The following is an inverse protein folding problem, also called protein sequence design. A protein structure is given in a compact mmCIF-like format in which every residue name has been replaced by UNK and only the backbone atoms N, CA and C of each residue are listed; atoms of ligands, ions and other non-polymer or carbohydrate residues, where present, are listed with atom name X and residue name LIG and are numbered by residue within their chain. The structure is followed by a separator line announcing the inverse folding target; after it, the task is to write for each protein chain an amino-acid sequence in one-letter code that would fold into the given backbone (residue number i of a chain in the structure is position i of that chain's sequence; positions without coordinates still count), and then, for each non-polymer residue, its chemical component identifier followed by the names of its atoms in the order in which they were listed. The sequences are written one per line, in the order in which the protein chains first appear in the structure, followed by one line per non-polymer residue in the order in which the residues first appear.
data_IF_298651023947
#
_entry.id   IF_298651023947
#
_cell.length_a   1.000
_cell.length_b   1.000
_cell.length_c   1.000
_cell.angle_alpha   90.00
_cell.angle_beta   90.00
_cell.angle_gamma   90.00
#
_symmetry.space_group_name_H-M   'P 1'
#
loop_
_entity.id
_entity.type
_entity.pdbx_description
1 polymer ?
#
# COMPACT_ATOMS: atom_id res chain seq x y z
N UNK A 1 25.32 -29.13 -1.84
CA UNK A 1 24.64 -28.16 -0.57
C UNK A 1 24.82 -26.63 -0.71
N UNK A 2 23.12 -26.38 -1.83
CA UNK A 2 23.41 -25.49 -1.78
C UNK A 2 22.83 -24.70 -0.65
N UNK A 3 23.28 -23.53 -0.27
CA UNK A 3 22.88 -22.13 0.49
C UNK A 3 21.83 -21.48 -0.12
N UNK A 4 20.97 -21.60 0.42
CA UNK A 4 18.99 -20.74 0.46
C UNK A 4 19.06 -19.73 1.41
N UNK A 5 20.54 -19.38 2.11
CA UNK A 5 20.58 -17.71 2.54
C UNK A 5 20.40 -16.68 2.01
N UNK A 6 20.24 -16.94 0.96
CA UNK A 6 20.60 -15.42 0.24
C UNK A 6 19.32 -14.53 0.04
N UNK A 7 18.11 -14.76 0.28
CA UNK A 7 17.18 -13.46 0.49
C UNK A 7 16.18 -13.30 1.25
N UNK A 8 17.19 -13.33 2.51
CA UNK A 8 16.47 -12.55 3.82
C UNK A 8 16.88 -11.06 3.65
N UNK A 9 15.68 -10.20 2.95
CA UNK A 9 15.77 -8.77 3.14
C UNK A 9 15.90 -8.77 4.18
N UNK A 10 16.93 -8.09 4.71
CA UNK A 10 16.38 -8.30 6.39
C UNK A 10 16.37 -6.49 6.41
N UNK A 11 15.43 -6.49 7.46
CA UNK A 11 15.42 -4.49 8.17
C UNK A 11 16.68 -4.59 8.13
N UNK A 12 17.10 -3.00 8.23
CA UNK A 12 18.06 -2.84 8.41
C UNK A 12 18.42 -1.96 9.85
N UNK A 13 16.52 -1.87 10.75
CA UNK A 13 16.69 -1.31 12.14
C UNK A 13 16.81 -2.85 12.83
N UNK A 14 15.73 -3.75 12.81
CA UNK A 14 15.54 -4.63 13.47
C UNK A 14 16.11 -6.04 13.20
N UNK A 15 16.83 -6.03 12.45
CA UNK A 15 17.08 -7.34 11.98
C UNK A 15 16.10 -8.32 11.25
N UNK A 16 14.90 -8.67 11.29
CA UNK A 16 13.91 -9.32 11.19
C UNK A 16 13.47 -9.42 9.16
N UNK A 17 13.61 -10.62 8.93
CA UNK A 17 12.83 -10.79 7.77
C UNK A 17 12.18 -9.79 7.12
N UNK A 18 12.33 -9.82 5.80
CA UNK A 18 10.52 -9.40 5.25
C UNK A 18 9.93 -7.79 5.01
N UNK A 19 10.70 -6.34 5.56
CA UNK A 19 10.20 -5.28 5.15
C UNK A 19 10.50 -4.81 3.74
N UNK A 20 9.07 -5.01 3.21
CA UNK A 20 9.26 -3.88 2.02
C UNK A 20 9.54 -2.59 2.40
N UNK A 21 10.52 -2.10 1.20
CA UNK A 21 11.39 -1.02 1.80
C UNK A 21 10.82 0.37 1.25
N UNK A 22 9.98 0.08 0.73
CA UNK A 22 8.70 1.30 0.48
C UNK A 22 7.46 1.67 1.05
N UNK A 23 7.25 0.58 1.43
CA UNK A 23 6.24 0.73 2.90
C UNK A 23 7.13 1.49 4.63
N UNK A 24 7.94 1.42 4.50
CA UNK A 24 8.89 1.98 5.64
C UNK A 24 9.73 3.04 5.16
N UNK A 25 10.16 3.40 4.21
CA UNK A 25 10.32 4.55 3.51
C UNK A 25 9.00 5.38 3.54
N UNK A 26 7.89 5.65 3.02
CA UNK A 26 6.83 6.34 3.21
C UNK A 26 6.59 6.72 4.16
N UNK A 27 6.37 5.63 4.91
CA UNK A 27 5.70 6.03 6.32
C UNK A 27 6.75 6.65 7.10
N UNK A 28 8.32 6.41 7.15
CA UNK A 28 8.94 7.30 7.76
C UNK A 28 9.44 8.63 7.24
N UNK A 29 9.10 9.36 6.00
CA UNK A 29 8.53 10.30 5.41
C UNK A 29 7.62 10.87 5.73
N UNK A 30 6.37 10.49 5.63
CA UNK A 30 5.17 10.93 6.28
C UNK A 30 4.94 11.22 7.53
N UNK A 31 5.78 10.30 8.53
CA UNK A 31 6.11 10.12 9.78
C UNK A 31 7.07 11.85 10.31
N UNK A 32 8.24 11.64 9.77
CA UNK A 32 8.98 13.03 9.97
C UNK A 32 8.21 14.11 9.69
N UNK A 33 7.53 14.05 8.50
CA UNK A 33 7.18 15.80 8.38
C UNK A 33 5.94 15.95 9.05
N UNK A 34 4.78 15.14 9.41
CA UNK A 34 3.59 15.27 10.38
C UNK A 34 4.85 15.37 12.22
N UNK A 35 5.63 14.53 12.19
CA UNK A 35 6.29 14.88 13.44
C UNK A 35 7.10 16.41 13.64
N UNK A 36 7.70 16.79 12.90
CA UNK A 36 8.25 17.77 12.31
C UNK A 36 6.84 18.97 12.74
N UNK A 37 6.11 19.00 11.94
CA UNK A 37 4.85 19.86 12.24
C UNK A 37 4.61 20.21 13.88
N UNK A 38 4.19 19.43 14.49
CA UNK A 38 3.79 18.75 15.38
C UNK A 38 4.95 19.77 16.35
N UNK A 39 5.98 19.15 16.17
CA UNK A 39 6.84 19.47 17.32
C UNK A 39 7.16 21.00 16.84
N UNK A 40 6.86 21.48 16.18
CA UNK A 40 7.17 23.07 15.98
C UNK A 40 6.96 23.93 16.74
N UNK A 41 5.80 23.69 17.14
CA UNK A 41 5.42 23.93 18.74
C UNK A 41 6.06 24.87 19.66
N UNK A 42 7.27 23.45 19.98
CA UNK A 42 7.82 23.43 20.84
C UNK A 42 9.76 24.06 20.13
N UNK A 43 9.27 24.78 19.05
CA UNK A 43 10.59 25.13 18.00
C UNK A 43 11.65 24.53 17.64
N UNK A 44 12.64 24.99 17.28
CA UNK A 44 13.94 24.47 16.79
C UNK A 44 14.20 22.77 17.16
N UNK A 45 14.22 22.74 18.46
CA UNK A 45 14.79 21.56 18.97
C UNK A 45 13.77 20.54 18.91
N UNK A 46 12.56 21.14 19.26
CA UNK A 46 10.82 20.18 19.39
C UNK A 46 10.69 19.59 17.82
N UNK A 47 10.87 20.62 16.88
CA UNK A 47 10.97 19.90 15.18
C UNK A 47 11.90 18.82 15.28
N UNK A 48 12.89 18.86 16.02
CA UNK A 48 13.90 17.72 14.90
C UNK A 48 13.46 16.20 15.80
N UNK A 49 13.22 16.60 17.25
CA UNK A 49 12.71 15.60 18.43
C UNK A 49 11.30 14.97 17.53
N UNK A 50 10.61 16.06 17.34
CA UNK A 50 8.92 15.29 17.08
C UNK A 50 9.63 14.88 15.53
N UNK A 51 10.05 15.58 14.18
CA UNK A 51 10.40 14.56 12.93
C UNK A 51 11.03 13.18 13.16
N UNK A 52 12.31 13.36 13.88
CA UNK A 52 12.58 12.05 14.62
C UNK A 52 11.94 10.92 14.80
N UNK A 53 11.25 11.07 16.40
CA UNK A 53 10.05 10.45 16.72
C UNK A 53 8.66 9.98 15.65
N UNK A 54 8.61 10.97 15.01
CA UNK A 54 7.47 10.74 13.94
C UNK A 54 7.90 9.73 13.26
N UNK A 55 9.16 9.72 12.14
CA UNK A 55 9.82 9.04 11.42
C UNK A 55 9.72 7.53 12.08
N UNK A 56 10.32 7.19 13.08
CA UNK A 56 10.56 5.69 13.67
C UNK A 56 9.02 5.27 13.65
N UNK A 57 7.71 6.01 14.44
CA UNK A 57 6.85 5.73 14.24
C UNK A 57 5.68 5.46 13.11
N UNK A 58 6.09 6.15 12.27
CA UNK A 58 5.33 6.01 10.91
C UNK A 58 6.10 5.14 9.69
N UNK A 59 7.43 4.87 10.28
CA UNK A 59 8.29 3.96 9.51
C UNK A 59 7.69 2.30 10.01
N UNK A 60 7.53 2.23 11.37
CA UNK A 60 6.62 0.79 12.40
C UNK A 60 5.82 1.02 11.57
N UNK A 61 4.23 2.11 11.34
CA UNK A 61 3.19 1.94 10.77
C UNK A 61 3.24 1.65 9.36
N UNK A 62 4.09 1.98 8.52
CA UNK A 62 4.46 2.03 7.52
C UNK A 62 5.00 0.33 6.55
N UNK A 63 5.59 -0.15 7.61
CA UNK A 63 6.07 -1.68 8.11
C UNK A 63 4.72 -2.39 8.08
N UNK A 64 4.32 -2.16 9.16
CA UNK A 64 3.08 -3.28 9.51
C UNK A 64 1.79 -3.15 8.40
N UNK A 65 1.87 -1.63 7.68
CA UNK A 65 0.90 -2.07 6.66
C UNK A 65 1.49 -2.77 5.15
N UNK A 66 2.77 -2.59 5.26
CA UNK A 66 2.96 -3.27 3.88
C UNK A 66 3.45 -4.74 4.76
N UNK A 67 3.53 -5.21 5.48
CA UNK A 67 3.69 -6.77 5.60
C UNK A 67 2.48 -7.08 5.66
N UNK A 68 1.12 -6.24 6.22
CA UNK A 68 -0.25 -6.53 6.20
C UNK A 68 -0.21 -7.45 4.39
N UNK A 69 -0.04 -6.22 3.71
CA UNK A 69 -0.46 -6.80 2.18
C UNK A 69 1.09 -8.22 1.83
N UNK A 70 0.46 -9.63 1.52
CA UNK A 70 1.15 -10.40 1.05
C UNK A 70 0.59 -10.42 -0.65
N UNK A 71 1.61 -9.78 -1.30
CA UNK A 71 1.57 -9.90 -3.05
C UNK A 71 0.80 -11.44 -3.44
N UNK A 72 1.39 -12.30 -3.07
CA UNK A 72 1.19 -13.57 -3.86
C UNK A 72 0.14 -14.07 -2.85
N UNK A 73 -0.57 -13.81 -2.25
CA UNK A 73 -1.83 -14.25 -0.74
C UNK A 73 -3.00 -13.21 -1.77
N UNK A 74 -2.87 -12.17 -2.38
CA UNK A 74 -3.38 -10.80 -2.93
C UNK A 74 -3.79 -11.49 -4.08
N UNK A 75 -2.41 -11.70 -4.66
CA UNK A 75 -2.68 -12.76 -6.15
C UNK A 75 -3.66 -13.72 -5.99
N UNK A 76 -3.04 -14.52 -5.34
CA UNK A 76 -4.19 -15.65 -5.47
C UNK A 76 -5.53 -15.89 -5.37
N UNK A 77 -5.91 -14.52 -4.34
CA UNK A 77 -7.20 -14.14 -3.67
C UNK A 77 -7.88 -13.83 -4.74
N UNK A 78 -7.61 -13.09 -5.60
CA UNK A 78 -8.06 -12.26 -6.26
C UNK A 78 -8.21 -12.90 -7.81
N UNK A 79 -7.26 -14.20 -7.98
CA UNK A 79 -7.45 -15.33 -9.52
C UNK A 79 -8.41 -15.80 -9.24
N UNK A 80 -8.90 -16.43 -8.37
CA UNK A 80 -9.82 -17.25 -7.34
C UNK A 80 -11.36 -16.65 -7.67
N UNK A 81 -11.58 -15.32 -7.62
CA UNK A 81 -12.52 -14.57 -7.01
C UNK A 81 -12.97 -13.38 -7.90
N UNK A 82 -11.93 -13.14 -8.68
CA UNK A 82 -12.28 -11.93 -9.95
C UNK A 82 -13.70 -12.29 -10.92
N UNK A 83 -13.90 -13.45 -11.59
CA UNK A 83 -14.78 -13.58 -12.14
C UNK A 83 -16.42 -13.90 -11.55
N UNK A 84 -16.71 -13.54 -9.78
CA UNK A 84 -17.67 -13.37 -8.94
C UNK A 84 -17.82 -11.68 -8.95
N UNK A 85 -16.85 -10.59 -9.08
CA UNK A 85 -17.13 -9.61 -8.77
C UNK A 85 -17.85 -9.01 -9.81
N UNK A 86 -18.93 -8.24 -9.18
CA UNK A 86 -20.18 -7.11 -10.07
C UNK A 86 -19.59 -6.69 -10.76
N UNK A 87 -18.20 -6.60 -11.02
CA UNK A 87 -17.87 -5.30 -12.12
C UNK A 87 -17.19 -6.70 -12.95
N UNK A 88 -17.30 -7.76 -12.95
CA UNK A 88 -16.60 -8.27 -14.09
C UNK A 88 -17.13 -8.22 -15.34
N UNK A 89 -16.32 -8.24 -16.19
CA UNK A 89 -16.75 -8.12 -18.02
C UNK A 89 -15.56 -9.48 -18.18
N UNK A 90 -16.74 -10.20 -18.88
CA UNK A 90 -16.11 -11.49 -20.01
C UNK A 90 -15.15 -11.11 -20.41
N UNK A 91 -14.80 -9.63 -21.46
CA UNK A 91 -14.20 -9.85 -22.29
C UNK A 91 -12.69 -9.91 -21.94
N UNK A 92 -12.94 -9.80 -20.86
CA UNK A 92 -11.34 -9.37 -19.57
C UNK A 92 -10.78 -10.87 -19.22
N UNK A 93 -9.56 -11.10 -19.45
CA UNK A 93 -9.00 -12.03 -18.20
C UNK A 93 -8.58 -11.85 -16.76
N UNK A 94 -7.85 -13.04 -16.25
CA UNK A 94 -7.49 -12.61 -15.02
C UNK A 94 -6.42 -11.37 -15.20
N UNK A 95 -5.42 -11.82 -16.31
CA UNK A 95 -4.37 -11.07 -16.56
C UNK A 95 -4.27 -9.37 -16.75
N UNK A 96 -5.48 -9.45 -17.32
CA UNK A 96 -6.07 -7.95 -17.51
C UNK A 96 -6.53 -7.08 -15.78
N UNK A 97 -7.24 -7.84 -15.50
CA UNK A 97 -7.23 -7.03 -14.25
C UNK A 97 -6.09 -7.24 -12.98
N UNK A 98 -5.45 -8.24 -13.36
CA UNK A 98 -4.25 -7.89 -12.21
C UNK A 98 -3.80 -7.16 -11.99
N UNK A 99 -3.17 -6.48 -13.06
CA UNK A 99 -2.43 -5.14 -12.24
C UNK A 99 -3.07 -4.03 -11.94
N UNK A 100 -4.70 -4.01 -11.78
CA UNK A 100 -5.66 -3.31 -11.47
C UNK A 100 -5.54 -3.59 -9.61
N UNK A 101 -5.83 -5.05 -9.49
CA UNK A 101 -5.83 -5.45 -7.82
C UNK A 101 -4.81 -4.91 -7.36
N UNK A 102 -3.64 -4.73 -8.29
CA UNK A 102 -2.18 -4.66 -7.47
C UNK A 102 -1.87 -2.97 -7.27
N UNK A 103 -2.34 -2.36 -8.31
CA UNK A 103 -2.52 -0.82 -7.47
C UNK A 103 -3.43 -0.40 -6.44
N UNK A 104 -4.13 -1.33 -6.50
CA UNK A 104 -5.15 -0.73 -5.09
C UNK A 104 -4.62 -1.58 -3.79
N UNK A 105 -4.27 -2.86 -4.11
CA UNK A 105 -3.38 -3.43 -2.05
C UNK A 105 -2.20 -2.10 -2.17
N UNK A 106 -1.19 -2.46 -3.37
CA UNK A 106 -0.10 -1.74 -2.93
C UNK A 106 -0.29 -0.25 -2.66
N UNK A 107 -1.25 0.46 -3.13
CA UNK A 107 -1.40 1.77 -2.77
C UNK A 107 -2.06 2.31 -1.89
N UNK A 108 -2.85 1.06 -1.39
CA UNK A 108 -3.60 1.45 -0.10
C UNK A 108 -2.67 1.36 1.87
N UNK A 109 -1.41 0.68 1.53
CA UNK A 109 -0.15 1.11 2.28
C UNK A 109 0.43 2.26 2.29
N UNK A 110 1.09 3.12 0.81
CA UNK A 110 1.53 4.28 0.19
C UNK A 110 0.44 5.45 0.97
N UNK A 111 -1.26 5.33 0.71
CA UNK A 111 -2.00 6.78 1.06
C UNK A 111 -2.87 5.97 2.48
N UNK A 112 -2.32 5.46 3.34
CA UNK A 112 -2.73 4.87 4.55
C UNK A 112 -3.72 5.99 5.22
N UNK A 113 -3.41 7.45 5.19
CA UNK A 113 -4.38 8.48 5.78
C UNK A 113 -5.99 9.01 4.90
N UNK A 114 -5.74 8.26 3.35
CA UNK A 114 -6.53 9.11 2.21
C UNK A 114 -7.35 7.40 2.09
N UNK A 115 -8.62 8.12 1.86
CA UNK A 115 -9.53 7.05 0.94
C UNK A 115 -9.26 7.24 -0.25
N UNK A 116 -10.02 6.11 -0.51
CA UNK A 116 -9.98 5.52 -2.48
C UNK A 116 -10.05 7.01 -3.43
N UNK A 117 -11.11 7.48 -3.22
CA UNK A 117 -11.48 8.68 -3.77
C UNK A 117 -10.55 9.63 -4.12
N UNK A 118 -10.14 10.25 -2.96
CA UNK A 118 -9.24 11.36 -2.63
C UNK A 118 -7.66 10.84 -3.27
N UNK A 119 -7.23 9.82 -3.35
CA UNK A 119 -6.09 9.09 -4.35
C UNK A 119 -5.96 9.09 -5.72
N UNK A 120 -7.37 9.11 -6.03
CA UNK A 120 -7.42 8.40 -7.33
C UNK A 120 -6.79 8.93 -8.75
N UNK A 121 -6.31 10.05 -8.43
CA UNK A 121 -5.58 10.53 -10.10
C UNK A 121 -4.35 10.02 -9.84
N UNK A 122 -4.30 9.81 -8.24
CA UNK A 122 -1.78 9.05 -8.49
C UNK A 122 -2.13 7.82 -8.76
N UNK A 123 -3.72 6.86 -8.39
CA UNK A 123 -3.70 5.58 -8.61
C UNK A 123 -4.21 5.70 -9.96
N UNK A 124 -4.84 6.68 -10.98
CA UNK A 124 -4.62 6.16 -12.06
C UNK A 124 -3.74 6.38 -12.67
N UNK A 125 -2.50 7.68 -12.37
CA UNK A 125 -1.04 7.42 -13.05
C UNK A 125 -0.43 6.38 -13.00
N UNK A 126 -0.68 5.55 -11.77
CA UNK A 126 0.11 4.71 -11.34
C UNK A 126 -0.06 3.60 -12.07
N UNK A 127 -1.97 3.26 -12.13
CA UNK A 127 -2.17 2.62 -13.43
C UNK A 127 -1.53 2.21 -14.96
N UNK A 128 -1.75 3.27 -15.59
CA UNK A 128 -0.93 3.60 -16.94
C UNK A 128 0.59 3.40 -16.97
N UNK A 129 0.88 3.78 -15.80
CA UNK A 129 2.63 3.20 -15.94
C UNK A 129 2.83 1.57 -15.72
N UNK A 130 1.65 1.17 -15.11
CA UNK A 130 1.96 -0.41 -14.47
C UNK A 130 0.87 -1.17 -14.84
N UNK A 131 0.14 -1.33 -15.99
CA UNK A 131 -0.90 -1.64 -16.49
C UNK A 131 0.12 -2.69 -17.58
N UNK A 132 0.87 -2.57 -18.06
CA UNK A 132 1.15 -3.57 -18.67
C UNK A 132 1.04 -3.63 -20.21
N UNK A 133 0.20 -5.33 -20.10
CA UNK A 133 -0.42 -5.75 -21.65
C UNK A 133 -1.80 -5.42 -21.05
N UNK A 134 -2.36 -5.19 -20.26
CA UNK A 134 -4.13 -4.98 -19.48
C UNK A 134 -4.53 -4.52 -20.97
N UNK A 135 -5.73 -4.91 -21.31
CA UNK A 135 -6.80 -4.14 -22.23
C UNK A 135 -7.32 -3.37 -21.55
N UNK A 136 -7.62 -3.31 -20.33
CA UNK A 136 -8.68 -2.69 -19.41
C UNK A 136 -7.84 -1.16 -19.83
N UNK A 137 -9.00 -0.36 -19.77
CA UNK A 137 -8.30 1.65 -19.53
C UNK A 137 -9.57 1.77 -18.17
N UNK A 138 -8.91 2.80 -17.35
CA UNK A 138 -8.92 3.12 -16.18
C UNK A 138 -10.15 3.06 -15.79
N UNK A 139 -11.20 3.33 -16.41
CA UNK A 139 -12.58 3.48 -15.96
C UNK A 139 -13.03 2.05 -15.33
N UNK A 140 -12.63 0.89 -16.20
CA UNK A 140 -13.03 -0.26 -16.06
C UNK A 140 -11.94 -1.05 -14.97
N UNK A 141 -10.74 -0.37 -14.61
CA UNK A 141 -9.83 -1.02 -13.96
C UNK A 141 -10.12 -0.38 -12.51
N UNK A 142 -10.41 0.34 -12.48
CA UNK A 142 -10.91 1.48 -10.77
C UNK A 142 -11.77 0.86 -10.13
N UNK A 143 -12.76 0.06 -10.31
CA UNK A 143 -13.74 -0.88 -9.68
C UNK A 143 -12.66 -1.74 -9.05
N UNK A 144 -11.96 -2.85 -9.82
CA UNK A 144 -10.85 -4.02 -9.22
C UNK A 144 -10.00 -2.95 -8.22
N UNK A 145 -9.35 -1.94 -8.52
CA UNK A 145 -8.33 -1.53 -7.77
C UNK A 145 -8.87 -0.91 -6.07
N UNK A 146 -10.21 -0.32 -6.87
CA UNK A 146 -11.01 -0.22 -5.26
C UNK A 146 -11.41 -1.57 -4.38
N UNK A 147 -11.74 -2.60 -4.95
CA UNK A 147 -12.31 -3.64 -4.13
C UNK A 147 -10.47 -4.57 -3.55
N UNK A 148 -9.68 -4.03 -4.42
CA UNK A 148 -8.39 -4.37 -3.25
C UNK A 148 -7.81 -3.41 -2.58
N UNK A 149 -8.04 -2.28 -2.65
CA UNK A 149 -7.58 -1.31 -1.65
C UNK A 149 -8.75 -1.81 -0.77
N UNK A 150 -10.12 -1.62 -0.63
CA UNK A 150 -11.10 -1.90 0.87
C UNK A 150 -10.46 -3.23 1.20
N UNK A 151 -10.21 -4.15 0.35
CA UNK A 151 -9.67 -5.47 1.15
C UNK A 151 -8.72 -5.45 1.79
N UNK A 152 -7.62 -4.67 1.58
CA UNK A 152 -6.32 -4.29 2.85
C UNK A 152 -6.96 -3.34 3.65
N UNK A 153 -7.72 -2.41 3.44
CA UNK A 153 -8.17 -1.56 4.56
C UNK A 153 -8.59 -2.19 5.45
N UNK A 154 -9.71 -3.10 5.35
CA UNK A 154 -10.39 -3.86 6.34
C UNK A 154 -9.47 -5.05 7.18
N UNK A 155 -8.30 -5.24 6.00
CA UNK A 155 -7.44 -6.48 7.15
C UNK A 155 -6.18 -5.68 8.29
N UNK A 156 -6.54 -3.99 7.56
CA UNK A 156 -5.35 -3.20 9.15
C UNK A 156 -6.22 -3.05 10.05
N UNK A 157 -5.91 -3.08 11.19
CA UNK A 157 -6.58 -2.66 12.26
C UNK A 157 -6.88 -1.44 12.45
N UNK A 158 -8.21 -0.67 12.50
CA UNK A 158 -8.08 0.65 12.52
C UNK A 158 -8.75 0.96 11.00
N UNK A 159 -10.22 2.03 11.45
CA UNK A 159 -10.80 2.10 9.94
C UNK A 159 -10.28 3.69 9.87
N UNK A 160 -8.88 3.88 8.49
CA UNK A 160 -8.63 5.16 9.06
C UNK A 160 -8.90 6.44 7.96
N UNK A 161 -9.94 6.15 7.34
CA UNK A 161 -10.63 7.51 6.31
C UNK A 161 -12.13 7.25 7.10
N UNK A 162 -12.83 6.01 8.09
CA UNK A 162 -13.89 6.14 9.23
C UNK A 162 -15.31 6.11 8.07
N UNK A 163 -14.91 5.67 7.42
CA UNK A 163 -16.02 5.51 6.56
C UNK A 163 -17.18 4.24 6.78
N UNK A 164 -16.52 3.37 7.36
CA UNK A 164 -17.40 1.84 8.30
C UNK A 164 -17.10 1.11 6.83
N UNK A 165 -16.58 0.59 5.58
CA UNK A 165 -16.57 -0.15 5.16
C UNK A 165 -14.93 -1.00 5.32
#
# INVERSE_FOLDING_TARGET
MGNNERDANRDPISGAPGAHPVGTGVGAVGGAAAGAAVGSAAGPVGTVVGGAAGAIAGGLAGKAAGEAVNPTAEDAYWRERYANESYYKSDYTYDDYAPAYRVGYQNRARYADRDFDSAQSELQADWERTKGNSRMEWNDAKEAARAAWHRVERAIPGDADRDGR
#
